data_IF_377307329398
#
_entry.id   IF_377307329398
#
_cell.length_a   1.000
_cell.length_b   1.000
_cell.length_c   1.000
_cell.angle_alpha   90.00
_cell.angle_beta   90.00
_cell.angle_gamma   90.00
#
_symmetry.space_group_name_H-M   'P 1'
#
loop_
_entity.id
_entity.type
_entity.pdbx_description
1 polymer ?
#
# COMPACT_ATOMS: atom_id res chain seq x y z
N UNK A 1 6.51 -12.09 -27.76
CA UNK A 1 7.11 -12.17 -26.41
C UNK A 1 7.74 -10.63 -26.08
N UNK A 2 6.72 -10.09 -25.54
CA UNK A 2 7.00 -8.38 -25.24
C UNK A 2 7.53 -8.74 -23.51
N UNK A 3 8.70 -7.53 -23.75
CA UNK A 3 9.34 -7.79 -22.63
C UNK A 3 8.64 -6.18 -21.79
N UNK A 4 9.02 -6.59 -20.37
CA UNK A 4 8.15 -5.60 -19.46
C UNK A 4 8.53 -3.79 -19.78
N UNK A 5 9.96 -3.96 -20.35
CA UNK A 5 10.65 -2.61 -20.41
C UNK A 5 9.93 -2.19 -22.04
N UNK A 6 8.65 -2.72 -22.06
CA UNK A 6 8.47 -2.51 -23.21
C UNK A 6 6.96 -1.23 -23.28
N UNK A 7 6.51 -1.56 -21.98
CA UNK A 7 5.88 -1.04 -21.16
C UNK A 7 6.00 0.24 -20.21
N UNK A 8 7.30 0.63 -20.13
CA UNK A 8 8.31 1.47 -19.40
C UNK A 8 7.69 3.01 -19.67
N UNK A 9 7.16 3.65 -18.61
CA UNK A 9 6.41 5.35 -18.65
C UNK A 9 4.41 4.85 -19.41
N UNK A 10 4.43 3.70 -19.87
CA UNK A 10 3.14 3.85 -20.59
C UNK A 10 1.94 3.92 -19.58
N UNK A 11 1.15 5.09 -19.60
CA UNK A 11 -0.30 5.04 -19.18
C UNK A 11 -1.30 3.76 -19.41
N UNK A 12 -1.09 3.31 -20.26
CA UNK A 12 -1.51 2.21 -21.18
C UNK A 12 -1.87 0.97 -20.26
N UNK A 13 -2.13 0.79 -18.97
CA UNK A 13 -2.63 -0.49 -17.99
C UNK A 13 -2.98 0.03 -17.39
N UNK A 14 -4.03 -0.87 -16.40
CA UNK A 14 -4.50 -1.36 -15.31
C UNK A 14 -4.20 -1.53 -13.73
N UNK A 15 -2.93 -0.70 -13.18
CA UNK A 15 -2.81 -1.09 -12.01
C UNK A 15 -3.53 -0.05 -11.42
N UNK A 16 -4.44 1.33 -11.75
CA UNK A 16 -5.45 1.68 -10.72
C UNK A 16 -6.93 0.71 -10.57
N UNK A 17 -7.30 0.19 -11.72
CA UNK A 17 -8.01 -1.14 -11.22
C UNK A 17 -7.57 -1.90 -10.45
N UNK A 18 -6.42 -2.64 -10.89
CA UNK A 18 -5.97 -3.71 -9.44
C UNK A 18 -6.03 -3.07 -8.04
N UNK A 19 -5.69 -2.32 -7.98
CA UNK A 19 -5.38 -1.56 -6.50
C UNK A 19 -6.70 -1.28 -5.92
N UNK A 20 -7.75 -0.97 -7.12
CA UNK A 20 -9.12 -0.67 -6.43
C UNK A 20 -9.62 -2.33 -5.79
N UNK A 21 -9.48 -3.44 -6.52
CA UNK A 21 -9.67 -4.67 -6.60
C UNK A 21 -8.85 -5.09 -5.01
N UNK A 22 -7.84 -4.53 -4.94
CA UNK A 22 -7.00 -4.89 -4.20
C UNK A 22 -7.45 -4.10 -2.77
N UNK A 23 -8.10 -3.18 -2.97
CA UNK A 23 -8.19 -2.94 -1.63
C UNK A 23 -9.63 -3.12 -1.09
N UNK A 24 -10.75 -3.33 -2.66
CA UNK A 24 -11.63 -4.34 -1.99
C UNK A 24 -11.74 -5.51 -1.54
N UNK A 25 -10.78 -6.10 -1.65
CA UNK A 25 -10.51 -7.40 -1.61
C UNK A 25 -9.60 -7.71 0.18
N UNK A 26 -9.31 -6.12 0.59
CA UNK A 26 -8.84 -6.14 1.98
C UNK A 26 -9.88 -5.72 2.68
N UNK A 27 -10.56 -4.91 2.36
CA UNK A 27 -12.10 -4.64 2.73
C UNK A 27 -13.11 -5.76 3.38
N UNK A 28 -13.23 -6.80 1.95
CA UNK A 28 -14.04 -8.10 1.91
C UNK A 28 -13.06 -8.53 3.40
N UNK A 29 -11.88 -9.11 3.47
CA UNK A 29 -11.14 -9.83 4.63
C UNK A 29 -11.65 -9.44 6.07
N UNK A 30 -11.08 -8.11 6.08
CA UNK A 30 -11.96 -7.13 7.10
C UNK A 30 -13.03 -7.58 7.81
N UNK A 31 -13.89 -7.61 6.73
CA UNK A 31 -15.58 -8.05 7.45
C UNK A 31 -15.71 -8.94 8.38
N UNK A 32 -14.89 -10.26 7.92
CA UNK A 32 -15.23 -11.48 8.74
C UNK A 32 -14.08 -10.96 9.74
N UNK A 33 -13.69 -10.35 10.19
CA UNK A 33 -12.57 -9.93 11.39
C UNK A 33 -13.27 -8.61 12.29
N UNK A 34 -14.04 -7.87 11.78
CA UNK A 34 -14.51 -6.90 12.40
C UNK A 34 -15.99 -7.39 12.65
N UNK A 35 -16.74 -8.23 12.07
CA UNK A 35 -18.25 -8.73 12.13
C UNK A 35 -17.57 -10.37 12.36
N UNK A 36 -17.00 -10.72 13.03
CA UNK A 36 -17.50 -12.46 13.21
C UNK A 36 -18.86 -12.83 13.52
N UNK A 37 -19.40 -14.33 12.83
CA UNK A 37 -20.66 -14.20 12.92
C UNK A 37 -20.69 -16.00 12.91
N UNK A 38 -21.26 -16.13 14.05
CA UNK A 38 -21.15 -17.83 14.44
C UNK A 38 -21.73 -18.78 13.02
N UNK A 39 -20.90 -20.00 13.15
CA UNK A 39 -21.13 -20.74 11.41
C UNK A 39 -20.74 -20.19 10.32
N UNK A 40 -20.36 -19.06 9.83
CA UNK A 40 -20.31 -18.20 8.87
C UNK A 40 -18.34 -17.94 9.24
N UNK A 41 -18.01 -18.17 8.09
CA UNK A 41 -16.15 -18.37 8.23
C UNK A 41 -15.78 -17.62 6.46
N UNK A 42 -15.15 -17.18 6.24
CA UNK A 42 -14.28 -16.49 4.84
C UNK A 42 -14.09 -17.83 4.22
N UNK A 43 -15.35 -18.01 3.33
CA UNK A 43 -14.91 -18.94 2.16
C UNK A 43 -13.65 -19.03 1.79
N UNK A 44 -12.43 -18.28 1.47
CA UNK A 44 -11.44 -18.09 0.84
C UNK A 44 -10.54 -18.99 1.99
N UNK A 45 -10.70 -19.06 3.39
CA UNK A 45 -9.65 -19.25 3.74
C UNK A 45 -9.23 -21.18 3.89
N UNK A 46 -10.46 -21.90 3.05
CA UNK A 46 -9.93 -23.47 2.70
C UNK A 46 -8.89 -23.28 1.70
N UNK A 47 -9.35 -22.28 0.50
CA UNK A 47 -8.45 -22.88 0.00
C UNK A 47 -7.15 -21.93 -0.13
N UNK A 48 -6.80 -21.36 0.75
CA UNK A 48 -5.65 -20.80 1.17
C UNK A 48 -4.39 -21.83 2.33
N UNK A 49 -5.82 -22.61 2.65
CA UNK A 49 -4.87 -24.09 3.75
C UNK A 49 -4.24 -23.25 4.92
N UNK A 50 -4.40 -22.36 5.22
CA UNK A 50 -3.95 -21.75 6.37
C UNK A 50 -2.53 -20.70 6.25
N UNK A 51 -2.24 -20.69 4.84
CA UNK A 51 -1.09 -19.99 4.51
C UNK A 51 -0.95 -18.72 4.42
N UNK A 52 -2.19 -18.03 3.97
CA UNK A 52 -2.36 -17.10 4.28
C UNK A 52 -3.75 -16.66 4.35
N UNK A 53 -4.34 -15.69 4.04
CA UNK A 53 -5.53 -15.19 4.10
C UNK A 53 -5.94 -13.66 2.43
N UNK A 54 -7.30 -13.30 2.35
CA UNK A 54 -7.25 -12.95 1.32
C UNK A 54 -7.03 -10.99 1.41
N UNK A 55 -6.97 -10.49 2.70
CA UNK A 55 -6.96 -9.11 2.95
C UNK A 55 -5.03 -9.66 2.72
N UNK A 56 -4.01 -10.17 3.23
CA UNK A 56 -2.62 -10.14 3.33
C UNK A 56 -2.33 -10.34 1.94
N UNK A 57 -2.83 -10.90 0.93
CA UNK A 57 -2.93 -11.25 -0.89
C UNK A 57 -2.61 -10.13 -1.10
N UNK A 58 -3.78 -8.99 -0.56
CA UNK A 58 -4.43 -8.00 -1.60
C UNK A 58 -3.08 -6.87 -1.14
N UNK A 59 -2.86 -6.67 0.33
CA UNK A 59 -1.75 -6.05 0.90
C UNK A 59 -0.09 -6.46 0.03
N UNK A 60 0.03 -7.62 0.05
CA UNK A 60 1.39 -8.18 -0.58
C UNK A 60 1.49 -7.11 -2.30
N UNK A 61 -0.06 -7.77 -2.63
CA UNK A 61 0.40 -6.81 -4.35
C UNK A 61 0.46 -5.63 -4.20
N UNK A 62 -0.14 -4.24 -2.84
CA UNK A 62 -0.03 -3.21 -3.00
C UNK A 62 1.35 -2.81 -2.71
N UNK A 63 2.29 -3.85 -1.96
CA UNK A 63 3.92 -3.57 -2.12
C UNK A 63 4.30 -3.94 -3.38
N UNK A 64 4.28 -4.89 -3.85
CA UNK A 64 4.76 -5.35 -5.11
C UNK A 64 4.64 -4.21 -6.50
N UNK A 65 3.79 -3.66 -6.39
CA UNK A 65 3.41 -2.33 -7.41
C UNK A 65 3.42 -1.21 -7.06
N UNK A 66 3.94 -0.56 -5.54
CA UNK A 66 4.41 0.24 -4.98
C UNK A 66 6.18 0.46 -5.21
N UNK A 67 6.42 -0.87 -4.84
CA UNK A 67 7.93 -1.12 -5.48
C UNK A 67 8.79 -1.23 -6.22
N UNK A 68 7.47 -1.29 -7.66
CA UNK A 68 8.13 -1.14 -8.95
C UNK A 68 7.47 0.17 -9.33
N UNK A 69 6.96 1.27 -8.84
CA UNK A 69 6.75 2.23 -9.07
C UNK A 69 7.21 3.30 -8.70
N UNK A 70 7.49 2.88 -7.72
CA UNK A 70 8.53 3.92 -6.52
C UNK A 70 10.05 4.08 -6.90
N UNK A 71 11.05 2.34 -7.55
CA UNK A 71 11.94 2.44 -7.94
C UNK A 71 11.90 3.22 -9.34
N UNK A 72 11.43 2.86 -10.20
CA UNK A 72 10.77 3.45 -11.58
C UNK A 72 10.70 5.49 -11.44
N UNK A 73 10.04 6.09 -10.41
CA UNK A 73 10.05 7.57 -9.72
C UNK A 73 11.68 7.74 -9.42
N UNK A 74 12.01 6.91 -8.34
CA UNK A 74 13.51 7.61 -7.55
C UNK A 74 14.74 7.31 -8.73
N UNK A 75 14.86 6.35 -9.83
CA UNK A 75 15.63 6.01 -10.82
C UNK A 75 15.28 7.01 -12.17
N UNK A 76 14.50 7.33 -12.49
CA UNK A 76 14.15 8.63 -13.21
C UNK A 76 14.03 9.78 -12.86
N UNK A 77 13.53 10.36 -11.37
CA UNK A 77 13.67 11.38 -11.56
C UNK A 77 14.17 12.03 -10.41
N UNK A 78 14.52 11.03 -9.63
CA UNK A 78 15.75 11.45 -8.27
C UNK A 78 14.75 11.65 -6.97
N UNK A 79 15.77 11.78 -6.26
CA UNK A 79 15.26 11.57 -4.57
C UNK A 79 14.28 12.76 -4.66
N UNK A 80 14.75 14.04 -4.88
CA UNK A 80 13.74 14.93 -4.02
C UNK A 80 12.54 14.91 -4.65
N UNK A 81 12.58 14.73 -6.30
CA UNK A 81 10.89 14.35 -6.83
C UNK A 81 10.17 13.08 -6.37
N UNK A 82 10.79 12.03 -5.88
CA UNK A 82 10.49 10.90 -5.36
C UNK A 82 9.71 11.01 -4.34
N UNK A 83 10.62 11.58 -3.01
CA UNK A 83 10.32 11.71 -1.81
C UNK A 83 8.95 12.63 -1.61
N UNK A 84 8.80 14.05 -2.35
CA UNK A 84 7.57 14.98 -2.73
C UNK A 84 6.25 14.32 -3.09
N UNK A 85 6.56 13.30 -4.04
CA UNK A 85 5.58 12.61 -4.70
C UNK A 85 4.83 11.42 -3.28
N UNK A 86 5.73 11.03 -2.68
CA UNK A 86 5.15 9.57 -1.51
C UNK A 86 4.49 10.35 -0.81
N UNK A 87 5.01 11.83 0.23
CA UNK A 87 4.27 12.57 1.19
C UNK A 87 3.24 13.07 0.65
N UNK A 88 2.78 13.74 -0.56
CA UNK A 88 1.55 14.11 -1.45
C UNK A 88 0.88 13.39 -1.68
N UNK A 89 0.97 11.92 -1.81
CA UNK A 89 0.58 10.74 -1.71
C UNK A 89 -0.35 9.61 -1.22
N UNK A 90 0.84 10.15 0.00
CA UNK A 90 0.51 9.34 1.71
C UNK A 90 -0.49 10.74 2.45
N UNK A 91 0.22 11.49 2.95
CA UNK A 91 0.12 12.25 4.37
C UNK A 91 -1.43 12.81 4.02
N UNK A 92 -1.49 13.69 3.14
CA UNK A 92 -2.77 14.48 2.80
C UNK A 92 -4.01 13.61 3.23
N UNK A 93 -4.61 12.88 3.11
CA UNK A 93 -5.54 12.16 2.93
C UNK A 93 -5.48 11.03 4.28
N UNK A 94 -4.39 10.32 5.14
CA UNK A 94 -4.22 10.13 5.89
C UNK A 94 -4.20 11.58 7.47
N UNK A 95 -3.47 12.14 7.41
CA UNK A 95 -3.93 13.46 8.16
C UNK A 95 -5.82 13.87 8.25
N UNK A 96 -6.43 13.95 7.18
CA UNK A 96 -7.64 14.05 7.25
C UNK A 96 -8.77 12.67 8.12
N UNK A 97 -8.40 12.03 7.78
CA UNK A 97 -8.92 9.90 8.47
C UNK A 97 -8.01 10.50 9.86
N UNK A 98 -6.85 10.32 10.32
CA UNK A 98 -6.97 10.57 11.74
C UNK A 98 -7.79 11.32 12.27
N UNK A 99 -7.41 12.93 11.73
CA UNK A 99 -8.25 13.57 11.83
C UNK A 99 -9.73 14.01 12.68
N UNK A 100 -10.79 12.80 11.63
CA UNK A 100 -11.57 12.84 11.04
C UNK A 100 -12.07 11.88 12.63
N UNK A 101 -11.11 10.55 12.70
CA UNK A 101 -11.22 9.94 13.66
C UNK A 101 -11.05 10.46 15.11
N UNK A 102 -10.34 11.20 15.42
CA UNK A 102 -9.78 12.16 16.78
C UNK A 102 -11.46 12.83 17.10
N UNK A 103 -11.32 13.51 16.07
CA UNK A 103 -12.41 14.96 16.53
C UNK A 103 -13.85 14.60 15.94
N UNK A 104 -14.25 13.81 15.01
CA UNK A 104 -15.44 13.25 14.41
C UNK A 104 -15.75 12.27 14.81
N UNK A 105 -15.22 10.93 14.48
CA UNK A 105 -15.79 9.35 15.01
C UNK A 105 -15.38 9.47 16.70
N UNK A 106 -14.23 10.11 17.31
CA UNK A 106 -14.32 9.42 18.51
C UNK A 106 -15.13 10.18 19.60
N UNK A 107 -15.70 11.44 19.16
CA UNK A 107 -16.87 12.31 20.10
C UNK A 107 -18.65 11.51 19.64
N UNK A 108 -18.08 10.64 18.81
CA UNK A 108 -19.78 10.58 18.46
C UNK A 108 -20.10 9.02 19.15
N UNK A 109 -18.77 8.34 18.88
CA UNK A 109 -18.71 6.77 19.41
C UNK A 109 -18.21 6.02 20.48
N UNK A 110 -17.83 7.20 21.67
CA UNK A 110 -16.59 7.08 22.68
C UNK A 110 -18.05 6.86 23.40
N UNK A 111 -18.28 5.91 24.58
CA UNK A 111 -18.58 5.55 25.95
C UNK A 111 -18.29 6.38 27.15
N UNK A 112 -17.40 7.12 26.77
CA UNK A 112 -17.16 8.66 27.42
C UNK A 112 -17.39 9.78 27.72
N UNK A 113 -17.52 10.44 28.59
CA UNK A 113 -17.79 12.15 28.47
C UNK A 113 -17.01 12.74 27.49
N UNK A 114 -17.44 13.06 26.85
CA UNK A 114 -16.75 14.60 25.55
C UNK A 114 -15.30 14.97 26.72
N UNK A 115 -15.88 15.18 28.04
CA UNK A 115 -14.56 15.84 28.39
C UNK A 115 -13.39 15.12 28.59
N UNK A 116 -14.01 14.03 29.63
CA UNK A 116 -12.82 12.73 29.53
C UNK A 116 -12.21 12.12 28.66
N UNK A 117 -12.84 11.62 27.65
CA UNK A 117 -12.58 11.73 25.97
C UNK A 117 -11.23 12.98 25.55
N UNK A 118 -11.64 13.91 25.28
CA UNK A 118 -10.35 14.62 24.96
C UNK A 118 -9.21 15.12 26.59
N UNK A 119 -9.33 14.90 27.53
CA UNK A 119 -8.63 14.59 28.40
C UNK A 119 -7.72 13.81 28.58
N UNK A 120 -8.41 12.24 27.80
CA UNK A 120 -7.19 11.03 28.03
C UNK A 120 -6.15 11.53 26.93
N UNK A 121 -5.01 11.16 27.32
CA UNK A 121 -3.65 11.18 26.54
C UNK A 121 -3.42 10.33 25.30
N UNK A 122 -4.08 9.18 24.94
CA UNK A 122 -4.41 8.41 23.85
C UNK A 122 -4.82 8.96 23.25
N UNK A 123 -6.21 9.96 23.14
CA UNK A 123 -6.55 10.59 21.94
C UNK A 123 -5.84 11.57 21.07
N UNK A 124 -4.88 12.41 22.18
CA UNK A 124 -3.76 12.73 21.67
C UNK A 124 -2.61 12.21 20.84
N UNK A 125 -2.63 10.80 21.54
CA UNK A 125 -1.42 10.19 20.93
C UNK A 125 -1.88 9.33 19.59
N UNK A 126 -3.27 9.31 19.51
CA UNK A 126 -3.35 8.80 18.13
C UNK A 126 -3.21 9.46 17.05
N UNK A 127 -3.41 10.74 17.21
CA UNK A 127 -3.21 11.74 16.07
C UNK A 127 -1.69 11.16 15.59
N UNK A 128 -0.27 10.36 16.28
CA UNK A 128 0.96 10.38 15.89
C UNK A 128 0.44 9.20 14.58
N UNK A 129 -0.31 8.55 14.77
CA UNK A 129 -0.68 7.69 13.46
C UNK A 129 -0.70 8.65 11.90
N UNK A 130 -1.02 10.00 12.21
CA UNK A 130 -0.87 10.68 10.75
C UNK A 130 0.55 10.89 10.19
N UNK A 131 1.24 10.73 11.14
CA UNK A 131 2.87 10.69 10.67
C UNK A 131 3.36 9.42 10.35
N UNK A 132 2.79 8.23 10.37
CA UNK A 132 2.75 7.08 9.73
C UNK A 132 4.48 6.46 10.13
N UNK A 133 5.18 6.84 10.68
CA UNK A 133 6.50 6.58 10.86
C UNK A 133 6.99 5.99 12.31
N UNK A 134 6.59 5.94 13.30
CA UNK A 134 7.29 5.74 14.68
C UNK A 134 6.85 5.08 15.62
N UNK A 135 5.46 5.52 15.86
CA UNK A 135 4.34 4.66 16.69
C UNK A 135 2.84 4.71 16.16
N UNK A 136 2.48 3.27 16.75
CA UNK A 136 0.65 3.04 16.22
C UNK A 136 -0.22 3.07 17.29
N UNK A 137 -0.71 4.03 17.80
CA UNK A 137 -1.89 3.64 18.46
C UNK A 137 -2.97 3.29 17.48
N UNK A 138 -3.82 2.01 18.06
CA UNK A 138 -5.14 0.99 17.51
C UNK A 138 -6.38 1.69 17.84
N UNK A 139 -6.50 2.16 19.36
CA UNK A 139 -7.32 2.08 20.26
C UNK A 139 -7.59 3.67 20.12
N UNK A 140 -8.82 4.36 19.95
CA UNK A 140 -9.61 5.54 20.71
C UNK A 140 -10.08 5.08 21.93
N UNK A 141 -9.83 6.12 23.04
CA UNK A 141 -10.93 5.80 24.50
C UNK A 141 -12.31 5.73 24.23
N UNK A 142 -13.01 4.54 24.92
CA UNK A 142 -13.85 3.99 24.96
C UNK A 142 -14.83 4.12 23.18
N UNK A 143 -14.04 3.95 22.07
CA UNK A 143 -14.57 3.56 21.13
C UNK A 143 -14.40 2.32 20.65
N UNK A 144 -15.46 1.91 20.02
CA UNK A 144 -15.77 0.22 19.57
C UNK A 144 -15.24 -0.53 20.58
N UNK A 145 -15.32 -0.25 22.10
CA UNK A 145 -15.06 -1.26 22.93
C UNK A 145 -15.57 -2.33 23.27
N UNK A 146 -17.24 -2.83 22.76
CA UNK A 146 -18.10 -3.97 22.09
C UNK A 146 -17.65 -4.76 21.28
N UNK A 147 -17.04 -4.18 20.52
CA UNK A 147 -16.76 -4.93 19.11
C UNK A 147 -15.41 -5.77 18.73
N UNK A 148 -15.56 -7.06 18.24
CA UNK A 148 -14.85 -8.65 18.11
C UNK A 148 -13.44 -7.53 18.26
N UNK A 149 -12.92 -6.32 17.72
CA UNK A 149 -11.84 -6.11 17.39
C UNK A 149 -11.83 -4.82 18.19
N UNK A 150 -11.70 -4.26 19.19
CA UNK A 150 -11.42 -2.94 19.69
C UNK A 150 -10.60 -1.62 18.65
N UNK A 151 -10.31 -1.49 17.85
CA UNK A 151 -9.69 -0.80 16.98
C UNK A 151 -10.03 0.16 16.32
N UNK A 152 -10.18 1.72 16.35
CA UNK A 152 -10.44 2.52 15.54
C UNK A 152 -9.81 2.37 14.36
N UNK A 153 -8.84 2.37 13.66
CA UNK A 153 -8.30 2.08 12.68
C UNK A 153 -7.25 0.55 12.24
N UNK A 154 -7.54 -0.76 12.05
CA UNK A 154 -6.81 -1.27 11.99
C UNK A 154 -5.67 -1.59 11.03
N UNK A 155 -6.12 -1.19 9.63
CA UNK A 155 -5.73 -0.94 8.74
C UNK A 155 -4.30 0.17 8.51
N UNK A 156 -4.07 1.10 9.46
CA UNK A 156 -2.94 1.83 8.76
C UNK A 156 -1.73 1.34 9.22
N UNK A 157 -1.03 0.20 10.14
CA UNK A 157 -0.01 -0.37 10.18
C UNK A 157 0.89 -0.63 8.95
N UNK A 158 -0.08 -0.90 8.07
CA UNK A 158 0.78 -1.26 6.88
C UNK A 158 1.45 0.02 6.26
N UNK A 159 0.63 1.39 6.14
CA UNK A 159 1.37 2.52 5.71
C UNK A 159 2.84 2.95 6.96
N UNK A 160 2.59 2.70 8.10
CA UNK A 160 3.84 2.86 8.41
C UNK A 160 5.10 2.20 7.98
N UNK A 161 4.78 0.66 7.75
CA UNK A 161 5.56 -0.38 7.06
C UNK A 161 6.02 0.35 5.25
N UNK A 162 5.37 0.84 4.68
CA UNK A 162 5.05 1.02 3.62
C UNK A 162 5.98 2.93 3.37
N UNK A 163 5.96 3.59 4.32
CA UNK A 163 6.26 4.75 4.40
C UNK A 163 7.97 4.33 4.68
N UNK A 164 8.23 3.18 5.83
CA UNK A 164 9.77 2.84 6.05
C UNK A 164 10.42 2.17 5.21
N UNK A 165 9.85 1.54 3.81
CA UNK A 165 10.25 1.10 2.65
C UNK A 165 10.80 2.15 1.97
N UNK A 166 10.01 3.16 1.71
CA UNK A 166 9.93 4.39 0.83
C UNK A 166 11.40 5.15 1.66
N UNK A 167 11.88 5.26 2.72
CA UNK A 167 12.28 6.12 3.46
C UNK A 167 13.85 5.12 3.16
N UNK A 168 14.36 3.73 3.58
CA UNK A 168 14.80 2.95 3.37
C UNK A 168 15.70 2.84 1.89
N UNK A 169 14.35 2.56 0.87
CA UNK A 169 14.63 3.26 -0.79
C UNK A 169 15.62 3.63 -1.15
N UNK A 170 14.99 5.20 -0.09
CA UNK A 170 15.87 6.23 -0.68
C UNK A 170 17.19 6.47 0.04
N UNK A 171 17.31 6.33 1.40
CA UNK A 171 18.49 5.97 1.83
C UNK A 171 19.74 4.78 0.76
N UNK A 172 19.03 3.99 0.58
CA UNK A 172 19.97 3.25 -0.32
C UNK A 172 20.61 3.72 -1.63
N UNK A 173 20.03 4.92 -1.64
CA UNK A 173 20.77 5.83 -2.97
C UNK A 173 22.25 6.07 -2.46
N UNK A 174 22.23 6.28 -0.92
CA UNK A 174 23.64 6.80 -0.62
C UNK A 174 24.35 5.34 -0.69
N UNK A 175 24.50 4.29 -1.18
CA UNK A 175 24.61 2.76 -0.84
C UNK A 175 24.95 2.26 -2.49
N UNK A 176 24.65 3.33 -3.40
CA UNK A 176 24.87 3.00 -5.22
C UNK A 176 23.91 2.57 -5.80
N UNK A 177 22.57 2.32 -5.00
CA UNK A 177 21.38 1.73 -5.59
C UNK A 177 21.12 2.16 -7.22
N UNK A 178 21.58 3.49 -6.66
CA UNK A 178 20.72 4.78 -8.46
C UNK A 178 21.99 4.24 -9.21
N UNK A 179 23.84 4.82 -8.85
CA UNK A 179 24.81 4.68 -9.49
C UNK A 179 25.01 2.68 -9.93
N UNK A 180 24.56 2.09 -9.67
CA UNK A 180 24.90 0.71 -10.13
C UNK A 180 23.69 -0.52 -10.01
N UNK A 181 23.24 -0.97 -11.47
CA UNK A 181 22.52 -1.87 -11.16
C UNK A 181 22.63 -2.92 -10.37
N UNK A 182 23.80 -3.69 -10.39
CA UNK A 182 23.94 -4.66 -10.16
C UNK A 182 24.05 -4.91 -8.26
N UNK A 183 24.52 -3.13 -7.56
CA UNK A 183 24.39 -2.66 -6.14
C UNK A 183 23.04 -3.18 -6.31
N UNK A 184 22.31 -2.06 -6.78
CA UNK A 184 20.89 -2.26 -6.46
C UNK A 184 19.86 -3.76 -6.55
N UNK A 185 20.60 -4.68 -7.53
CA UNK A 185 20.18 -5.65 -7.31
C UNK A 185 20.64 -6.38 -6.27
N UNK A 186 22.13 -6.38 -5.40
CA UNK A 186 22.21 -7.11 -4.73
C UNK A 186 21.66 -6.62 -3.48
N UNK A 187 21.21 -5.76 -3.20
CA UNK A 187 20.61 -4.67 -1.89
C UNK A 187 19.23 -5.19 -1.97
N UNK A 188 18.35 -5.55 -2.85
CA UNK A 188 16.92 -5.94 -2.65
C UNK A 188 17.37 -7.79 -2.74
N UNK A 189 18.49 -8.29 -3.27
CA UNK A 189 18.38 -9.30 -3.27
C UNK A 189 18.67 -10.23 -1.32
N UNK A 190 19.23 -9.24 -0.93
CA UNK A 190 19.88 -9.14 0.32
C UNK A 190 18.16 -9.38 1.31
N UNK A 191 17.48 -7.59 0.88
CA UNK A 191 16.24 -7.77 1.79
C UNK A 191 15.13 -8.88 1.55
N UNK A 192 15.32 -9.50 0.72
CA UNK A 192 14.56 -10.70 0.03
C UNK A 192 14.93 -12.18 0.75
N UNK A 193 15.99 -11.80 0.94
CA UNK A 193 16.98 -13.19 1.60
C UNK A 193 16.89 -13.47 3.16
N UNK A 194 16.71 -12.00 3.72
CA UNK A 194 16.85 -11.74 5.09
C UNK A 194 15.47 -11.72 5.37
N UNK A 195 14.29 -11.20 4.88
CA UNK A 195 13.20 -11.57 4.76
C UNK A 195 12.02 -12.83 4.95
N UNK A 196 12.79 -13.94 3.83
CA UNK A 196 12.50 -14.94 3.68
C UNK A 196 12.99 -16.02 5.07
N UNK A 197 13.98 -16.04 5.28
CA UNK A 197 14.99 -16.97 6.11
C UNK A 197 14.62 -16.64 7.83
N UNK A 198 14.78 -14.86 8.01
CA UNK A 198 13.74 -14.53 9.21
C UNK A 198 12.82 -13.77 9.44
N UNK A 199 11.79 -13.96 9.25
CA UNK A 199 10.55 -13.37 9.45
C UNK A 199 10.17 -12.03 10.54
N UNK A 200 11.32 -12.76 11.52
CA UNK A 200 11.56 -11.94 12.75
C UNK A 200 12.00 -10.34 13.55
N UNK A 201 12.92 -10.27 11.95
CA UNK A 201 14.06 -9.38 12.23
C UNK A 201 14.23 -8.60 10.81
N UNK A 202 13.67 -8.02 10.27
CA UNK A 202 14.34 -6.64 9.58
C UNK A 202 14.09 -5.53 10.91
N UNK A 203 15.04 -5.12 11.95
CA UNK A 203 15.02 -4.04 12.45
C UNK A 203 14.85 -2.84 12.18
N UNK A 204 14.95 -2.20 10.74
CA UNK A 204 14.16 -1.64 10.16
C UNK A 204 12.81 -1.01 9.84
N UNK A 205 12.71 -2.33 9.56
CA UNK A 205 10.71 -2.64 8.98
C UNK A 205 9.87 -2.48 9.93
N UNK A 206 9.96 -3.07 11.30
CA UNK A 206 9.51 -3.24 12.75
C UNK A 206 9.94 -4.80 13.42
N UNK A 207 9.72 -4.50 14.68
CA UNK A 207 9.77 -5.51 15.42
C UNK A 207 8.36 -6.81 15.55
N UNK A 208 7.17 -7.20 14.94
CA UNK A 208 6.56 -7.63 14.60
C UNK A 208 6.98 -8.55 13.17
N UNK A 209 7.05 -10.05 12.96
CA UNK A 209 7.00 -10.35 12.09
C UNK A 209 5.95 -10.32 10.59
N UNK A 210 5.02 -9.97 11.15
CA UNK A 210 4.22 -9.85 9.57
C UNK A 210 4.47 -8.51 9.41
N UNK A 211 5.01 -7.71 9.82
CA UNK A 211 5.36 -6.27 9.15
C UNK A 211 6.54 -6.49 8.25
N UNK A 212 7.49 -7.82 8.25
CA UNK A 212 8.33 -7.28 7.20
C UNK A 212 7.91 -8.28 6.20
N UNK A 213 6.98 -8.66 6.15
CA UNK A 213 6.48 -9.81 4.84
C UNK A 213 6.01 -9.06 3.56
N UNK A 214 5.56 -7.85 4.15
CA UNK A 214 5.31 -6.78 3.01
C UNK A 214 5.95 -6.06 2.34
N UNK A 215 7.66 -6.22 2.99
CA UNK A 215 8.97 -5.80 2.14
C UNK A 215 9.08 -6.40 1.60
N UNK A 216 9.08 -7.57 1.82
CA UNK A 216 9.84 -8.64 0.75
C UNK A 216 9.50 -8.76 -0.68
N UNK A 217 7.61 -8.25 -0.94
CA UNK A 217 7.03 -7.88 -1.96
C UNK A 217 7.43 -6.55 -2.42
N UNK A 218 7.23 -5.30 -1.82
CA UNK A 218 7.85 -4.27 -1.89
C UNK A 218 9.57 -4.51 -2.74
N UNK A 219 10.28 -5.35 -2.35
CA UNK A 219 12.00 -5.46 -2.79
C UNK A 219 12.00 -6.33 -3.68
N UNK A 220 10.83 -7.13 -4.20
CA UNK A 220 10.74 -8.24 -5.21
C UNK A 220 10.20 -7.20 -6.64
N UNK A 221 9.07 -6.40 -6.38
CA UNK A 221 8.82 -5.15 -7.18
C UNK A 221 9.74 -4.49 -7.34
N UNK A 222 10.98 -3.82 -6.60
CA UNK A 222 11.82 -3.03 -6.94
C UNK A 222 13.02 -4.09 -7.89
N UNK A 223 13.35 -5.42 -8.13
CA UNK A 223 13.98 -6.19 -9.16
C UNK A 223 13.07 -6.38 -9.74
N UNK A 224 11.92 -6.58 -10.10
CA UNK A 224 11.30 -6.38 -11.83
C UNK A 224 11.50 -5.27 -12.22
N UNK A 225 11.04 -3.78 -11.30
CA UNK A 225 11.95 -2.94 -12.46
C UNK A 225 13.20 -2.58 -12.46
N UNK A 226 14.28 -2.91 -11.78
CA UNK A 226 15.95 -3.12 -12.54
C UNK A 226 15.82 -4.12 -13.22
N UNK A 227 15.29 -5.40 -13.63
CA UNK A 227 15.45 -6.27 -14.18
C UNK A 227 13.99 -6.35 -15.50
N UNK A 228 13.56 -5.50 -15.50
CA UNK A 228 12.23 -5.09 -16.76
C UNK A 228 12.67 -5.38 -18.11
N UNK A 229 14.41 -5.30 -18.66
CA UNK A 229 14.41 -5.33 -19.83
C UNK A 229 15.01 -6.83 -19.95
N UNK A 230 14.74 -7.46 -19.19
CA UNK A 230 15.38 -8.93 -19.06
C UNK A 230 13.78 -9.63 -18.60
N UNK A 231 12.81 -9.39 -18.30
CA UNK A 231 11.53 -9.93 -17.95
C UNK A 231 10.15 -9.70 -18.62
N UNK A 232 10.03 -11.33 -19.40
CA UNK A 232 9.39 -11.55 -20.18
C UNK A 232 8.07 -11.53 -19.87
N UNK A 233 6.50 -10.99 -21.02
CA UNK A 233 5.65 -10.82 -20.25
C UNK A 233 5.26 -12.12 -21.02
N UNK A 234 4.47 -12.99 -20.44
CA UNK A 234 3.88 -14.56 -21.22
C UNK A 234 3.07 -15.01 -20.44
N UNK A 235 2.14 -15.41 -21.47
CA UNK A 235 0.75 -16.29 -20.74
C UNK A 235 0.93 -17.51 -19.93
N UNK A 236 2.17 -17.88 -20.46
CA UNK A 236 2.56 -19.11 -20.03
C UNK A 236 3.50 -19.27 -18.52
N UNK A 237 4.21 -18.06 -18.59
CA UNK A 237 5.01 -18.30 -17.37
C UNK A 237 3.98 -17.40 -16.06
N UNK A 238 2.74 -16.46 -16.59
CA UNK A 238 1.23 -16.41 -16.07
C UNK A 238 0.79 -17.42 -15.21
N UNK A 239 1.06 -18.53 -16.21
CA UNK A 239 -0.27 -19.91 -16.01
C UNK A 239 0.95 -20.58 -15.39
N UNK A 240 1.64 -20.93 -15.35
CA UNK A 240 2.87 -21.53 -14.19
C UNK A 240 3.18 -20.79 -12.86
N UNK A 241 2.60 -19.57 -12.81
CA UNK A 241 2.64 -18.47 -11.81
C UNK A 241 1.56 -19.03 -10.95
N UNK A 242 0.14 -19.14 -11.27
CA UNK A 242 -0.81 -19.38 -10.82
C UNK A 242 -0.65 -20.97 -10.18
N UNK A 243 -0.04 -21.95 -11.50
CA UNK A 243 -0.02 -23.10 -10.91
C UNK A 243 0.56 -23.42 -9.64
N UNK A 244 1.81 -23.07 -9.55
CA UNK A 244 2.67 -23.10 -8.40
C UNK A 244 2.07 -22.49 -7.40
N UNK A 245 1.60 -20.96 -7.56
CA UNK A 245 1.65 -20.13 -6.31
C UNK A 245 0.39 -21.01 -5.91
N UNK A 246 -0.99 -22.02 -6.60
CA UNK A 246 -2.16 -22.50 -5.32
C UNK A 246 -1.47 -24.09 -5.62
N UNK A 247 -0.34 -24.75 -6.17
CA UNK A 247 0.15 -26.12 -5.10
C UNK A 247 0.62 -25.51 -3.86
N UNK A 248 1.62 -24.09 -3.95
CA UNK A 248 1.74 -23.89 -2.46
C UNK A 248 1.23 -23.76 -1.04
N UNK A 249 -0.05 -23.45 -1.67
CA UNK A 249 -1.15 -23.17 -0.34
C UNK A 249 -0.94 -25.30 0.49
N UNK A 250 -0.65 -24.60 2.16
CA UNK A 250 -0.66 -25.80 2.54
C UNK A 250 0.56 -26.20 2.99
N UNK A 251 2.12 -25.94 2.00
CA UNK A 251 3.28 -26.43 1.97
C UNK A 251 3.99 -25.58 2.91
N UNK A 252 5.41 -26.02 3.24
CA UNK A 252 6.31 -25.33 3.39
C UNK A 252 7.58 -23.97 2.58
N UNK A 253 7.35 -24.29 1.50
CA UNK A 253 7.39 -23.94 0.44
C UNK A 253 6.51 -22.63 0.00
N UNK A 254 5.98 -22.65 0.36
CA UNK A 254 4.87 -21.28 0.22
C UNK A 254 5.64 -19.70 -0.09
N UNK A 255 6.02 -19.77 1.11
CA UNK A 255 6.88 -18.22 1.24
C UNK A 255 7.92 -18.11 0.59
N UNK A 256 8.45 -19.33 -0.48
CA UNK A 256 9.69 -18.75 -1.42
C UNK A 256 8.69 -18.60 -2.91
N UNK A 257 7.75 -19.42 -3.07
CA UNK A 257 7.25 -19.85 -4.55
C UNK A 257 6.07 -18.57 -4.42
N UNK A 258 4.96 -18.01 -3.68
CA UNK A 258 3.75 -17.61 -3.62
C UNK A 258 4.32 -16.03 -4.10
N UNK A 259 5.39 -15.41 -3.16
CA UNK A 259 5.67 -13.70 -3.73
C UNK A 259 6.16 -13.64 -5.11
N UNK A 260 7.34 -13.99 -5.58
CA UNK A 260 7.25 -14.02 -6.95
C UNK A 260 6.38 -14.12 -8.05
N UNK A 261 5.30 -15.17 -7.62
CA UNK A 261 4.28 -15.53 -8.83
C UNK A 261 3.12 -14.50 -8.66
N UNK A 262 3.03 -14.09 -7.05
CA UNK A 262 1.69 -13.51 -6.94
C UNK A 262 2.29 -12.00 -7.70
N UNK A 263 3.60 -11.61 -7.59
CA UNK A 263 4.61 -10.42 -8.42
C UNK A 263 4.46 -10.23 -9.69
N UNK A 264 4.97 -11.76 -10.50
CA UNK A 264 4.60 -11.39 -12.04
C UNK A 264 2.98 -11.58 -12.60
N UNK A 265 2.37 -12.24 -11.99
CA UNK A 265 0.88 -12.21 -11.88
C UNK A 265 0.05 -11.41 -12.32
N UNK A 266 0.55 -10.19 -11.27
CA UNK A 266 -0.40 -8.95 -10.89
C UNK A 266 0.47 -8.31 -12.09
N UNK A 267 1.35 -7.93 -12.59
CA UNK A 267 2.05 -7.34 -13.93
C UNK A 267 1.66 -7.91 -14.70
N UNK A 268 1.57 -9.00 -15.48
CA UNK A 268 1.36 -9.69 -15.90
C UNK A 268 -0.02 -9.18 -16.42
N UNK A 269 -1.26 -9.21 -15.77
CA UNK A 269 -2.56 -9.01 -15.44
C UNK A 269 -2.80 -7.68 -16.04
N UNK A 270 -1.61 -6.43 -15.17
CA UNK A 270 -1.60 -4.78 -15.74
C UNK A 270 -1.27 -4.62 -16.59
N UNK A 271 -0.56 -5.06 -17.50
CA UNK A 271 -0.20 -4.96 -18.80
C UNK A 271 -0.84 -5.40 -20.12
N UNK A 272 -0.86 -7.16 -19.92
CA UNK A 272 -1.79 -7.61 -20.71
C UNK A 272 -2.66 -7.54 -21.21
N UNK A 273 -4.29 -7.50 -20.46
CA UNK A 273 -5.29 -7.27 -20.05
C UNK A 273 -5.39 -5.99 -20.97
N UNK A 274 -6.70 -5.49 -21.74
CA UNK A 274 -7.25 -4.63 -22.13
C UNK A 274 -7.23 -3.29 -20.74
N UNK A 275 -6.71 -1.89 -21.22
CA UNK A 275 -7.12 -1.51 -20.09
C UNK A 275 -8.07 -0.62 -20.22
N UNK A 276 -8.72 -0.87 -19.11
CA UNK A 276 -10.01 -0.38 -18.96
C UNK A 276 -9.58 1.10 -17.91
N UNK A 277 -10.08 2.11 -18.51
CA UNK A 277 -9.93 3.46 -18.48
C UNK A 277 -10.28 3.74 -16.93
N UNK A 278 -10.33 3.11 -16.64
CA UNK A 278 -10.70 3.22 -14.81
C UNK A 278 -10.13 4.98 -13.93
N UNK A 279 -8.73 5.09 -14.79
CA UNK A 279 -8.18 7.00 -14.25
C UNK A 279 -9.42 7.47 -14.92
N UNK A 280 -9.83 7.75 -15.66
CA UNK A 280 -10.56 8.92 -16.56
C UNK A 280 -12.35 9.05 -15.45
N UNK A 281 -12.84 7.66 -15.70
CA UNK A 281 -13.58 7.54 -14.88
C UNK A 281 -13.83 7.70 -13.36
N UNK A 282 -13.10 7.46 -12.62
CA UNK A 282 -13.35 7.04 -11.40
C UNK A 282 -12.01 7.67 -10.45
N UNK A 283 -11.18 7.83 -11.47
CA UNK A 283 -9.88 8.18 -10.38
C UNK A 283 -8.97 7.34 -9.81
N UNK A 284 -8.15 7.18 -9.14
CA UNK A 284 -7.60 6.14 -8.11
C UNK A 284 -8.04 5.90 -6.82
N UNK A 285 -8.80 5.91 -6.64
CA UNK A 285 -9.83 5.80 -5.47
C UNK A 285 -9.19 4.60 -4.37
N UNK A 286 -8.24 3.88 -4.47
CA UNK A 286 -7.75 2.36 -3.93
C UNK A 286 -7.31 3.16 -2.66
N UNK A 287 -6.76 3.90 -2.35
CA UNK A 287 -5.75 4.94 -1.18
C UNK A 287 -7.70 5.04 0.21
N UNK A 288 -8.46 5.90 -0.58
CA UNK A 288 -9.08 6.57 0.25
C UNK A 288 -9.85 5.17 0.66
N UNK A 289 -10.55 3.99 0.14
CA UNK A 289 -11.17 2.71 0.19
C UNK A 289 -10.56 2.08 1.49
N UNK A 290 -9.13 1.86 0.95
CA UNK A 290 -8.46 1.00 2.02
C UNK A 290 -8.04 2.14 3.56
N UNK A 291 -7.97 3.65 3.71
CA UNK A 291 -7.63 4.07 4.65
C UNK A 291 -8.95 4.22 5.74
N UNK A 292 -10.58 4.22 4.83
CA UNK A 292 -11.36 4.42 5.30
C UNK A 292 -12.52 3.11 5.61
N UNK A 293 -11.78 2.30 4.91
CA UNK A 293 -12.81 1.06 5.41
C UNK A 293 -12.96 0.39 6.39
N UNK A 294 -12.07 0.43 7.09
CA UNK A 294 -11.97 -0.19 8.62
C UNK A 294 -12.27 0.54 9.65
N UNK A 295 -12.91 1.96 9.75
CA UNK A 295 -13.82 2.77 10.89
C UNK A 295 -15.03 2.39 10.05
N UNK A 296 -15.01 2.73 8.94
CA UNK A 296 -16.67 2.51 8.53
C UNK A 296 -16.91 0.59 8.36
N UNK A 297 -16.19 -0.22 8.74
CA UNK A 297 -16.87 -1.49 9.09
C UNK A 297 -17.07 -1.50 10.16
N UNK A 298 -16.26 -1.19 11.42
CA UNK A 298 -16.41 -0.62 12.91
C UNK A 298 -17.75 0.03 12.92
N UNK A 299 -17.87 1.10 12.60
CA UNK A 299 -19.42 1.68 12.81
C UNK A 299 -20.74 0.90 12.53
N UNK A 300 -20.52 -0.16 10.98
CA UNK A 300 -21.69 -0.76 11.17
C UNK A 300 -21.83 -2.38 11.94
N UNK A 301 -20.24 -2.63 12.02
CA UNK A 301 -20.23 -3.50 13.26
C UNK A 301 -21.13 -3.17 14.50
N UNK A 302 -20.86 -2.27 14.96
CA UNK A 302 -21.38 -1.48 15.84
C UNK A 302 -22.96 -1.41 15.88
N UNK A 303 -23.07 -0.66 14.88
CA UNK A 303 -24.55 -0.47 14.74
C UNK A 303 -25.70 -1.80 14.44
N UNK A 304 -24.65 -2.44 13.92
CA UNK A 304 -25.74 -3.57 13.32
C UNK A 304 -24.98 -5.02 13.71
N UNK A 305 -25.21 -5.31 15.24
CA UNK A 305 -23.84 -6.50 15.65
C UNK A 305 -24.57 -7.88 15.52
N UNK A 306 -25.80 -7.97 15.04
CA UNK A 306 -26.43 -8.93 14.52
C UNK A 306 -26.32 -9.61 13.40
N UNK A 307 -25.77 -8.72 12.62
CA UNK A 307 -26.07 -8.81 11.19
C UNK A 307 -24.63 -9.69 10.47
N UNK A 308 -24.97 -10.26 9.39
CA UNK A 308 -23.31 -11.26 8.80
C UNK A 308 -21.93 -10.47 8.19
N UNK A 309 -21.11 -11.18 8.50
CA UNK A 309 -19.88 -10.61 7.49
C UNK A 309 -20.10 -9.95 6.27
N UNK A 310 -21.17 -10.39 5.35
CA UNK A 310 -21.72 -10.24 4.20
C UNK A 310 -22.35 -8.88 4.06
N UNK A 311 -23.10 -8.99 5.16
CA UNK A 311 -23.99 -7.15 5.32
C UNK A 311 -22.98 -6.57 5.93
N UNK A 312 -21.66 -6.68 6.73
CA UNK A 312 -20.70 -5.41 6.86
C UNK A 312 -20.04 -5.00 5.70
N UNK A 313 -19.78 -6.37 4.76
CA UNK A 313 -18.99 -6.02 3.65
C UNK A 313 -19.66 -5.09 2.78
N UNK A 314 -20.82 -4.81 2.24
CA UNK A 314 -21.76 -4.56 1.47
C UNK A 314 -21.78 -3.38 1.56
N UNK A 315 -22.94 -2.91 3.02
CA UNK A 315 -23.26 -1.70 3.79
C UNK A 315 -21.45 -1.08 3.90
N UNK A 316 -20.56 -1.36 4.24
CA UNK A 316 -19.51 -0.57 4.52
C UNK A 316 -18.80 0.25 3.09
N UNK A 317 -18.86 -1.23 1.51
CA UNK A 317 -19.01 -0.72 0.80
C UNK A 317 -19.32 0.53 -0.29
N UNK A 318 -20.88 0.88 0.03
CA UNK A 318 -21.80 1.54 -0.35
C UNK A 318 -21.52 2.74 0.19
N UNK A 319 -20.73 2.92 1.40
CA UNK A 319 -20.35 4.26 2.33
C UNK A 319 -19.04 4.67 1.91
N UNK A 320 -17.89 3.52 1.81
CA UNK A 320 -16.79 3.50 1.65
C UNK A 320 -16.29 3.75 0.19
N UNK A 321 -16.92 3.84 -0.34
CA UNK A 321 -16.76 4.07 -2.23
C UNK A 321 -16.93 5.74 -2.52
N UNK A 322 -18.21 5.56 -2.26
CA UNK A 322 -18.22 7.63 -2.20
C UNK A 322 -17.42 8.36 -1.19
N UNK A 323 -17.13 7.88 -0.02
CA UNK A 323 -15.79 8.27 0.94
C UNK A 323 -14.42 8.58 0.42
N UNK A 324 -14.14 7.59 -0.50
CA UNK A 324 -12.70 7.55 -1.03
C UNK A 324 -13.03 8.39 -2.65
N UNK A 325 -14.25 8.30 -3.05
CA UNK A 325 -14.80 9.32 -4.37
C UNK A 325 -14.27 10.84 -4.12
N UNK A 326 -14.68 11.23 -3.09
CA UNK A 326 -14.49 12.55 -2.28
C UNK A 326 -13.07 12.63 -1.86
N UNK A 327 -12.44 11.89 -1.38
CA UNK A 327 -11.00 12.15 -0.57
C UNK A 327 -10.29 12.20 -1.87
N UNK A 328 -10.21 11.23 -2.98
CA UNK A 328 -9.85 11.60 -4.40
C UNK A 328 -9.85 12.91 -4.74
N UNK A 329 -11.06 13.10 -5.14
CA UNK A 329 -11.40 14.38 -5.80
C UNK A 329 -11.09 15.77 -4.93
N UNK A 330 -10.92 16.11 -3.35
CA UNK A 330 -11.54 17.13 -2.79
C UNK A 330 -9.71 16.96 -2.49
N UNK A 331 -8.73 15.96 -1.92
CA UNK A 331 -7.68 16.06 -1.45
C UNK A 331 -6.71 15.32 -2.15
N UNK A 332 -7.02 14.52 -2.60
CA UNK A 332 -5.87 13.49 -2.98
C UNK A 332 -5.03 14.30 -4.38
N UNK A 333 -5.88 14.21 -5.22
CA UNK A 333 -5.46 14.38 -6.73
C UNK A 333 -5.47 15.89 -6.85
N UNK A 334 -6.20 16.97 -5.75
CA UNK A 334 -5.08 18.49 -5.64
C UNK A 334 -4.14 18.71 -5.32
N UNK A 335 -3.78 17.62 -4.28
CA UNK A 335 -2.72 17.59 -3.14
C UNK A 335 -1.40 17.12 -4.62
N UNK A 336 -1.59 16.26 -5.35
CA UNK A 336 -0.83 15.55 -6.18
C UNK A 336 -0.51 16.73 -7.56
N UNK A 337 -1.31 17.62 -7.60
CA UNK A 337 -1.11 18.81 -8.53
C UNK A 337 0.02 19.40 -8.25
N UNK A 338 0.19 20.09 -6.97
CA UNK A 338 0.99 20.94 -6.07
C UNK A 338 2.68 20.50 -6.34
N UNK A 339 2.69 19.38 -6.40
CA UNK A 339 3.85 18.44 -6.54
C UNK A 339 4.87 19.95 -7.46
N UNK A 340 4.14 20.10 -8.88
CA UNK A 340 4.85 21.16 -9.78
C UNK A 340 5.34 22.38 -9.27
N UNK A 341 4.62 22.85 -8.32
CA UNK A 341 4.98 24.15 -7.53
C UNK A 341 5.44 23.82 -6.21
N UNK A 342 5.79 22.79 -5.85
CA UNK A 342 6.97 22.70 -4.73
C UNK A 342 8.39 21.88 -5.51
N UNK A 343 8.16 21.96 -6.64
CA UNK A 343 9.59 21.54 -7.73
C UNK A 343 10.08 22.51 -7.81
N UNK A 344 9.45 23.26 -8.59
CA UNK A 344 9.66 24.91 -9.14
C UNK A 344 10.56 25.77 -7.86
N UNK A 345 9.95 25.75 -6.85
CA UNK A 345 10.08 26.27 -5.34
C UNK A 345 11.76 25.65 -5.61
N UNK A 346 11.98 24.19 -4.94
CA UNK A 346 13.02 23.55 -4.88
C UNK A 346 14.27 23.92 -6.03
N UNK A 347 13.97 24.17 -7.54
CA UNK A 347 14.93 24.44 -8.28
C UNK A 347 15.34 26.15 -7.98
N UNK A 348 14.50 27.17 -7.19
CA UNK A 348 14.70 28.22 -7.12
C UNK A 348 15.91 28.34 -5.86
N UNK A 349 15.55 27.61 -4.70
CA UNK A 349 16.64 27.51 -4.00
C UNK A 349 18.10 26.53 -3.99
N UNK A 350 17.65 25.98 -5.06
CA UNK A 350 18.90 25.37 -5.65
C UNK A 350 20.23 26.17 -6.53
N UNK A 351 19.31 26.98 -7.15
CA UNK A 351 19.72 28.21 -8.00
C UNK A 351 20.45 29.47 -6.72
N UNK A 352 20.03 29.60 -5.64
CA UNK A 352 20.60 30.62 -4.95
C UNK A 352 21.34 29.89 -3.98
N UNK A 353 21.36 28.59 -4.11
CA UNK A 353 22.52 27.66 -2.97
C UNK A 353 24.11 27.73 -4.15
N UNK A 354 23.91 28.03 -5.56
CA UNK A 354 25.26 28.10 -6.07
C UNK A 354 25.28 26.30 -6.64
N UNK A 355 24.56 25.63 -6.43
CA UNK A 355 24.76 24.26 -6.89
C UNK A 355 24.51 23.92 -8.61
N UNK A 356 25.57 23.91 -8.89
CA UNK A 356 25.23 23.91 -10.73
C UNK A 356 25.15 22.46 -10.62
N UNK A 357 23.37 22.20 -11.74
CA UNK A 357 22.64 21.11 -11.85
C UNK A 357 23.59 20.92 -13.24
N UNK A 358 24.40 19.64 -13.83
CA UNK A 358 24.88 19.37 -15.04
C UNK A 358 23.30 18.97 -15.64
N UNK A 359 23.45 19.73 -17.23
CA UNK A 359 22.12 19.57 -17.46
C UNK A 359 22.32 18.06 -18.02
N UNK A 360 21.07 17.03 -17.96
CA UNK A 360 20.97 15.59 -18.02
C UNK A 360 21.10 15.91 -20.39
N UNK A 361 22.30 15.38 -20.37
CA UNK A 361 22.05 14.95 -21.94
C UNK A 361 20.62 14.30 -22.12
N UNK A 362 20.11 15.04 -23.41
CA UNK A 362 19.14 14.22 -24.22
C UNK A 362 19.83 13.52 -24.74
N UNK A 363 18.90 11.93 -25.09
CA UNK A 363 19.52 11.42 -25.75
C UNK A 363 19.41 11.79 -27.22
N UNK A 364 20.13 11.74 -28.28
CA UNK A 364 20.92 11.92 -29.29
C UNK A 364 19.82 11.14 -30.18
N UNK A 365 18.57 11.74 -30.39
CA UNK A 365 17.70 11.15 -31.83
C UNK A 365 19.10 10.56 -32.99
N UNK A 366 19.33 9.10 -32.75
CA UNK A 366 20.14 8.70 -33.84
C UNK A 366 19.46 8.86 -35.20
N UNK A 367 19.80 8.75 -36.02
CA UNK A 367 19.38 8.64 -37.51
C UNK A 367 18.67 7.15 -37.98
#
# INVERSE_FOLDING_TARGET
MKLLSAHDGSRNNNFTLIRILLAWAVLYGHSFVTQPFPGIQDPLKGIFQGSTWIGAIAVHGFFAISGFLVAASLLKRGIVDYLISRILRIFPALIVCVSASVFLLGPFLTTLSVNDYFSHAKTWDYLGNALGIVRMEWVLPGVFTENARPSANGSLWTLTVETRCYLLLGALTFFGFRANKLMGNMLMLTIVAVGLISFETIPLLGVIPKWSRPAVYFAIGVLLYLNRHNVPLDYRIALLAVVLGFLSFGETWFQYVFPPALTYLIFYLAYNTRPLSTDAVVGDISYGIYIYAWPVQQIVAQTFPTETPYFNMVTASLIVVPLAWLSWHGIEKRMLNYKGVLLGHTGRYKGLLGLKIKPEKKPSEGQ
#
